data_IF_436314200810
#
_entry.id   IF_436314200810
#
_cell.length_a   1.000
_cell.length_b   1.000
_cell.length_c   1.000
_cell.angle_alpha   90.00
_cell.angle_beta   90.00
_cell.angle_gamma   90.00
#
_symmetry.space_group_name_H-M   'P 1'
#
loop_
_entity.id
_entity.type
_entity.pdbx_description
1 polymer ?
#
# COMPACT_ATOMS: atom_id res chain seq x y z
N UNK A 1 -16.57 -7.02 12.52
CA UNK A 1 -15.92 -5.82 11.78
C UNK A 1 -15.19 -4.93 12.45
N UNK A 2 -14.15 -4.69 12.52
CA UNK A 2 -13.55 -3.26 13.10
C UNK A 2 -12.33 -2.94 12.26
N UNK A 3 -12.85 -1.22 11.96
CA UNK A 3 -12.25 -0.51 10.94
C UNK A 3 -11.33 0.35 11.50
N UNK A 4 -10.01 0.47 10.70
CA UNK A 4 -8.95 1.77 11.24
C UNK A 4 -8.88 2.62 10.18
N UNK A 5 -9.30 4.32 10.26
CA UNK A 5 -8.64 5.33 8.83
C UNK A 5 -7.55 5.22 9.28
N UNK A 6 -6.66 5.24 8.48
CA UNK A 6 -4.99 5.14 7.92
C UNK A 6 -4.58 6.49 7.08
N UNK A 7 -3.94 7.61 7.38
CA UNK A 7 -3.79 8.51 7.10
C UNK A 7 -2.71 8.48 6.09
N UNK A 8 -1.99 7.34 6.14
CA UNK A 8 -0.55 7.29 5.39
C UNK A 8 -0.36 5.91 4.64
N UNK A 9 -0.06 5.61 3.46
CA UNK A 9 0.59 4.28 2.68
C UNK A 9 1.72 3.55 3.35
N UNK A 10 2.77 4.42 4.54
CA UNK A 10 3.83 4.08 4.62
C UNK A 10 3.22 3.33 5.87
N UNK A 11 2.51 3.59 6.69
CA UNK A 11 1.83 2.57 8.03
C UNK A 11 1.27 1.13 7.18
N UNK A 12 0.51 1.64 5.95
CA UNK A 12 -0.30 0.06 5.63
C UNK A 12 0.80 -0.32 5.34
N UNK A 13 2.34 0.36 4.35
CA UNK A 13 3.03 -1.08 4.16
C UNK A 13 4.24 -1.69 5.32
N UNK A 14 4.51 -0.97 6.06
CA UNK A 14 4.50 -1.64 7.16
C UNK A 14 4.05 -2.81 7.66
N UNK A 15 2.46 -2.51 8.08
CA UNK A 15 1.52 -4.09 8.25
C UNK A 15 1.74 -4.73 7.42
N UNK A 16 2.03 -4.13 5.85
CA UNK A 16 1.70 -5.07 5.21
C UNK A 16 2.81 -6.22 4.46
N UNK A 17 4.23 -5.58 5.30
CA UNK A 17 5.59 -5.80 5.48
C UNK A 17 5.68 -7.58 6.55
N UNK A 18 4.86 -6.90 7.77
CA UNK A 18 4.66 -7.99 8.87
C UNK A 18 3.57 -9.10 8.55
N UNK A 19 2.31 -8.63 7.77
CA UNK A 19 1.35 -10.00 7.16
C UNK A 19 1.93 -10.60 6.27
N UNK A 20 1.02 -11.78 6.26
CA UNK A 20 1.20 -12.92 5.10
C UNK A 20 0.19 -12.31 4.33
N UNK A 21 0.62 -11.41 2.95
CA UNK A 21 -0.24 -11.40 1.96
C UNK A 21 -1.27 -12.79 1.45
N UNK A 22 -2.32 -12.30 1.80
CA UNK A 22 -2.76 -13.68 0.88
C UNK A 22 -3.70 -13.80 -0.71
N UNK A 23 -3.88 -12.53 -0.46
CA UNK A 23 -4.67 -11.79 -2.11
C UNK A 23 -4.56 -10.44 -2.09
N UNK A 24 -4.37 -9.85 -3.45
CA UNK A 24 -4.77 -8.17 -3.39
C UNK A 24 -5.81 -8.27 -4.96
N UNK A 25 -7.05 -7.31 -4.45
CA UNK A 25 -7.74 -6.90 -5.46
C UNK A 25 -7.13 -5.47 -5.81
N UNK A 26 -8.24 -5.69 -6.98
CA UNK A 26 -8.18 -3.81 -7.57
C UNK A 26 -6.87 -3.42 -7.93
N UNK A 27 -6.32 -2.20 -7.99
CA UNK A 27 -5.16 -1.22 -8.80
C UNK A 27 -5.24 -0.19 -8.87
N UNK A 28 -4.11 0.47 -7.59
CA UNK A 28 -3.80 1.83 -7.62
C UNK A 28 -3.78 2.72 -8.99
N UNK A 29 -3.08 1.95 -10.29
CA UNK A 29 -2.76 2.48 -11.45
C UNK A 29 -4.08 1.98 -12.32
N UNK A 30 -4.66 1.52 -12.12
CA UNK A 30 -5.76 1.45 -13.28
C UNK A 30 -7.46 1.54 -13.27
N UNK A 31 -7.06 1.57 -11.47
CA UNK A 31 -8.39 2.17 -10.79
C UNK A 31 -8.13 3.14 -9.92
N UNK A 32 -8.78 3.36 -8.77
CA UNK A 32 -8.98 4.29 -7.54
C UNK A 32 -8.52 3.74 -6.23
N UNK A 33 -8.62 2.38 -6.18
CA UNK A 33 -8.26 1.54 -5.08
C UNK A 33 -7.89 0.29 -5.37
N UNK A 34 -7.28 -0.23 -4.35
CA UNK A 34 -6.87 -1.63 -4.04
C UNK A 34 -6.34 -1.88 -2.87
N UNK A 35 -7.28 -3.45 -2.61
CA UNK A 35 -7.75 -4.08 -1.06
C UNK A 35 -6.34 -5.38 -1.07
N UNK A 36 -5.66 -5.25 -0.04
CA UNK A 36 -4.69 -6.23 0.31
C UNK A 36 -5.56 -7.05 1.44
N UNK A 37 -5.35 -7.78 0.94
CA UNK A 37 -5.56 -8.70 2.21
C UNK A 37 -4.96 -9.80 2.42
N UNK A 38 -4.50 -9.91 3.66
CA UNK A 38 -3.33 -10.05 4.80
C UNK A 38 -3.89 -10.77 6.18
N UNK A 39 -2.89 -12.05 6.60
CA UNK A 39 -3.43 -12.04 8.03
C UNK A 39 -1.89 -12.07 8.81
N UNK A 40 -1.87 -11.49 9.84
CA UNK A 40 -1.12 -11.75 10.77
C UNK A 40 -1.14 -12.45 12.00
N UNK A 41 -0.67 -13.38 12.45
CA UNK A 41 -0.32 -14.49 13.03
C UNK A 41 -2.17 -15.16 12.91
N UNK A 42 -2.96 -14.94 13.89
CA UNK A 42 -4.57 -15.22 14.06
C UNK A 42 -5.51 -14.53 13.07
N UNK A 43 -5.23 -12.94 13.29
CA UNK A 43 -5.99 -12.13 12.95
C UNK A 43 -5.98 -11.76 11.32
N UNK A 44 -7.15 -11.82 10.61
CA UNK A 44 -7.20 -11.43 9.28
C UNK A 44 -7.49 -9.81 9.19
N UNK A 45 -6.95 -9.46 8.05
CA UNK A 45 -7.01 -7.82 7.97
C UNK A 45 -7.29 -7.67 6.52
N UNK A 46 -7.93 -6.25 6.15
CA UNK A 46 -7.86 -5.84 4.67
C UNK A 46 -7.11 -4.62 4.76
N UNK A 47 -6.19 -4.58 4.29
CA UNK A 47 -5.37 -3.19 4.03
C UNK A 47 -6.09 -2.15 2.61
N UNK A 48 -7.00 -1.40 2.98
CA UNK A 48 -7.44 -0.59 1.64
C UNK A 48 -6.57 0.74 1.67
N UNK A 49 -5.87 0.19 0.49
CA UNK A 49 -5.27 1.59 -0.17
C UNK A 49 -6.09 2.16 -0.95
N UNK A 50 -6.24 3.97 -1.17
CA UNK A 50 -7.07 4.68 -2.02
C UNK A 50 -6.04 5.55 -1.97
N UNK A 51 -6.57 6.35 -3.57
CA UNK A 51 -5.59 7.54 -4.47
C UNK A 51 -6.29 8.78 -4.00
N UNK A 52 -7.51 8.76 -3.67
CA UNK A 52 -8.46 9.49 -3.81
C UNK A 52 -9.67 9.43 -2.43
N UNK A 53 -9.42 8.78 -1.67
CA UNK A 53 -9.98 8.61 -0.27
C UNK A 53 -8.84 8.56 0.78
N UNK A 54 -9.27 8.15 2.29
CA UNK A 54 -8.07 7.95 2.96
C UNK A 54 -8.64 6.56 2.89
N UNK A 55 -6.71 5.61 3.21
CA UNK A 55 -6.55 4.28 3.40
C UNK A 55 -7.64 4.15 4.66
N UNK A 56 -7.90 2.43 4.83
CA UNK A 56 -8.41 2.09 6.03
C UNK A 56 -7.79 0.64 5.93
N UNK A 57 -7.44 0.27 7.10
CA UNK A 57 -7.02 -1.19 8.03
C UNK A 57 -8.60 -1.93 8.11
N UNK A 58 -8.75 -2.70 7.67
CA UNK A 58 -10.05 -3.29 8.38
C UNK A 58 -9.63 -5.39 9.14
N UNK A 59 -9.87 -5.17 10.40
CA UNK A 59 -10.23 -6.46 11.02
C UNK A 59 -11.17 -7.18 10.95
N UNK A 60 -10.83 -8.41 10.46
CA UNK A 60 -12.37 -9.43 10.32
C UNK A 60 -12.45 -10.50 11.40
N UNK A 61 -13.20 -11.05 12.50
CA UNK A 61 -13.75 -12.13 13.76
C UNK A 61 -13.10 -13.06 13.14
N UNK A 62 -13.78 -13.17 12.10
CA UNK A 62 -13.02 -15.36 11.52
C UNK A 62 -12.91 -15.16 10.09
N UNK A 63 -12.29 -16.22 9.55
CA UNK A 63 -12.02 -16.66 8.29
C UNK A 63 -13.41 -16.44 7.46
N UNK A 64 -13.89 -16.90 7.76
CA UNK A 64 -16.21 -16.81 6.53
C UNK A 64 -16.36 -15.81 7.03
N UNK A 65 -15.80 -14.38 7.51
CA UNK A 65 -16.24 -12.70 7.22
C UNK A 65 -14.94 -12.29 6.08
N UNK A 66 -13.75 -12.79 6.37
CA UNK A 66 -12.68 -12.54 5.46
C UNK A 66 -12.60 -13.00 3.92
N UNK A 67 -13.05 -14.37 4.17
CA UNK A 67 -12.87 -15.00 2.37
C UNK A 67 -14.49 -14.58 2.10
N UNK A 68 -16.03 -14.01 2.69
CA UNK A 68 -16.74 -13.09 2.05
C UNK A 68 -16.07 -12.11 1.22
N UNK A 69 -15.70 -11.19 2.17
CA UNK A 69 -15.46 -9.61 1.71
C UNK A 69 -14.15 -9.60 1.06
N UNK A 70 -13.51 -10.58 0.69
CA UNK A 70 -12.48 -11.01 -0.41
C UNK A 70 -13.18 -10.94 -1.77
N UNK A 71 -14.09 -12.14 -1.37
CA UNK A 71 -14.74 -12.39 -2.74
C UNK A 71 -16.10 -11.08 -3.31
N UNK A 72 -16.45 -10.57 -2.14
CA UNK A 72 -17.33 -8.85 -2.61
C UNK A 72 -16.08 -8.16 -3.36
N UNK A 73 -15.17 -7.83 -2.59
CA UNK A 73 -14.17 -7.01 -3.73
C UNK A 73 -13.49 -7.55 -4.80
N UNK A 74 -13.59 -8.88 -5.13
CA UNK A 74 -13.33 -9.01 -6.65
C UNK A 74 -14.18 -9.27 -7.39
N UNK A 75 -15.40 -9.40 -6.83
CA UNK A 75 -17.01 -8.82 -7.90
C UNK A 75 -17.04 -7.45 -8.19
N UNK A 76 -16.59 -6.70 -7.50
CA UNK A 76 -16.69 -4.79 -7.31
C UNK A 76 -15.69 -4.66 -8.33
N UNK A 77 -14.31 -5.11 -8.04
CA UNK A 77 -12.85 -4.77 -8.47
C UNK A 77 -12.03 -5.14 -9.84
N UNK A 78 -12.90 -6.40 -9.93
CA UNK A 78 -12.52 -7.69 -11.09
C UNK A 78 -11.25 -8.31 -9.87
N UNK A 79 -11.17 -9.43 -10.85
CA UNK A 79 -9.64 -10.57 -10.24
C UNK A 79 -8.98 -9.92 -10.78
N UNK A 80 -8.27 -8.76 -9.73
CA UNK A 80 -6.66 -8.84 -10.35
C UNK A 80 -6.42 -9.75 -9.51
N UNK A 81 -5.39 -10.42 -10.54
CA UNK A 81 -4.52 -11.94 -10.18
C UNK A 81 -3.30 -11.09 -9.61
N UNK A 82 -2.94 -11.41 -8.41
CA UNK A 82 -1.46 -10.93 -7.81
C UNK A 82 -0.58 -11.86 -8.69
N UNK A 83 0.09 -11.86 -9.43
CA UNK A 83 1.41 -12.01 -9.86
C UNK A 83 2.46 -12.50 -8.85
N UNK A 84 2.79 -13.42 -8.22
CA UNK A 84 3.90 -14.01 -7.46
C UNK A 84 4.47 -12.31 -6.86
N UNK A 85 4.37 -12.41 -5.58
CA UNK A 85 5.47 -11.77 -4.44
C UNK A 85 6.90 -11.69 -5.29
N UNK A 86 7.07 -10.32 -5.75
CA UNK A 86 8.60 -10.16 -5.57
C UNK A 86 8.81 -9.27 -3.98
N UNK A 87 9.89 -10.33 -3.31
CA UNK A 87 10.56 -9.50 -2.27
C UNK A 87 11.33 -8.38 -2.77
N UNK A 88 10.87 -7.18 -2.31
CA UNK A 88 11.45 -5.66 -2.11
C UNK A 88 12.16 -6.16 -1.32
N UNK A 89 13.34 -6.55 -1.10
CA UNK A 89 14.88 -7.07 -0.42
C UNK A 89 14.78 -5.68 0.30
N UNK A 90 14.38 -5.47 1.18
CA UNK A 90 14.77 -3.51 1.85
C UNK A 90 16.40 -3.69 1.98
N UNK A 91 17.23 -3.75 1.03
CA UNK A 91 18.55 -3.14 1.02
C UNK A 91 18.56 -1.53 2.13
N UNK A 92 18.96 -1.25 2.90
CA UNK A 92 18.77 -0.80 4.19
C UNK A 92 20.89 -0.67 3.70
N UNK A 93 20.77 0.95 3.08
CA UNK A 93 21.75 1.48 2.87
C UNK A 93 21.78 3.10 3.10
N UNK A 94 21.50 3.27 4.68
CA UNK A 94 21.86 4.65 5.08
C UNK A 94 23.16 4.73 4.81
N UNK A 95 24.13 6.36 4.00
CA UNK A 95 24.91 6.91 4.35
C UNK A 95 24.88 8.33 3.30
N UNK A 96 25.20 9.23 4.31
CA UNK A 96 25.60 10.99 3.67
C UNK A 96 24.81 11.76 3.47
N UNK A 97 24.40 12.73 3.95
CA UNK A 97 24.46 13.97 3.56
C UNK A 97 25.47 14.49 2.64
N UNK A 98 25.69 15.10 1.63
CA UNK A 98 26.14 15.68 1.07
C UNK A 98 25.35 16.77 0.22
N UNK A 99 25.42 18.10 0.26
CA UNK A 99 25.37 19.48 -0.19
C UNK A 99 25.67 19.59 -1.35
N UNK A 100 24.84 19.81 -2.40
CA UNK A 100 25.14 19.91 -4.26
C UNK A 100 24.36 21.61 -4.34
N UNK A 101 25.20 22.80 -3.88
CA UNK A 101 25.66 23.97 -4.68
C UNK A 101 24.00 24.60 -5.79
N UNK A 102 23.45 25.54 -5.40
CA UNK A 102 23.00 26.21 -6.05
C UNK A 102 23.89 27.08 -7.00
N UNK A 103 24.22 26.51 -8.30
CA UNK A 103 24.85 27.79 -9.38
C UNK A 103 23.86 28.40 -9.67
N UNK A 104 23.83 29.92 -9.61
CA UNK A 104 23.09 30.90 -9.80
C UNK A 104 24.34 31.22 -11.62
N UNK A 105 24.03 30.87 -12.35
CA UNK A 105 24.65 31.25 -13.33
C UNK A 105 24.02 32.75 -13.75
N UNK A 106 25.43 33.40 -14.04
CA UNK A 106 25.42 35.28 -14.18
C UNK A 106 25.42 35.06 -15.57
N UNK A 107 24.17 35.56 -16.02
CA UNK A 107 23.51 36.55 -17.64
C UNK A 107 23.92 37.93 -17.10
N UNK A 108 24.88 38.29 -16.77
CA UNK A 108 25.13 40.00 -17.13
C UNK A 108 25.55 39.62 -18.72
N UNK A 109 24.54 40.82 -18.94
CA UNK A 109 24.36 41.36 -20.78
C UNK A 109 24.17 42.55 -20.62
N UNK A 110 24.66 43.63 -21.04
CA UNK A 110 24.69 45.36 -20.60
C UNK A 110 24.11 45.99 -22.34
N UNK A 111 23.39 46.86 -21.45
CA UNK A 111 23.12 47.82 -22.31
C UNK A 111 22.44 49.43 -21.31
#
# INVERSE_FOLDING_TARGET
MEEIEITSWLTLDAIKKKAKVVETVGNLQTGHDMSVFAMIEEDFLELSYSDSAANTLRRYENRDEFDLALEQRKEEDGEAKYADAQDYDEDDEDEDEEEEEFDVEDESESD
#
